data_IF_895073207593
#
_entry.id   IF_895073207593
#
_cell.length_a   1.000
_cell.length_b   1.000
_cell.length_c   1.000
_cell.angle_alpha   90.00
_cell.angle_beta   90.00
_cell.angle_gamma   90.00
#
_symmetry.space_group_name_H-M   'P 1'
#
loop_
_entity.id
_entity.type
_entity.pdbx_description
1 polymer ?
#
# COMPACT_ATOMS: atom_id res chain seq x y z
N UNK A 1 23.80 -6.44 9.01
CA UNK A 1 24.99 -5.47 9.24
C UNK A 1 24.82 -4.08 8.79
N UNK A 2 24.31 -3.04 9.42
CA UNK A 2 24.46 -1.79 9.67
C UNK A 2 26.57 -1.14 9.14
N UNK A 3 27.21 -0.93 8.50
CA UNK A 3 28.29 -0.45 8.69
C UNK A 3 28.10 1.03 9.18
N UNK A 4 28.80 1.03 10.79
CA UNK A 4 29.05 2.37 11.33
C UNK A 4 30.44 3.08 10.98
N UNK A 5 29.52 3.51 9.02
CA UNK A 5 30.78 4.87 9.07
C UNK A 5 30.44 5.86 9.99
N UNK A 6 31.15 6.40 10.97
CA UNK A 6 31.04 7.68 11.74
C UNK A 6 31.45 9.00 11.13
N UNK A 7 30.55 8.79 10.33
CA UNK A 7 30.07 10.33 9.46
C UNK A 7 28.97 11.12 9.85
N UNK A 8 28.28 11.80 11.02
CA UNK A 8 27.38 12.61 11.84
C UNK A 8 26.15 11.97 11.49
N UNK A 9 26.48 10.61 11.70
CA UNK A 9 25.13 10.16 11.72
C UNK A 9 23.80 9.50 10.35
N UNK A 10 24.13 10.05 9.29
CA UNK A 10 23.37 9.86 7.77
C UNK A 10 23.82 8.67 7.58
N UNK A 11 23.65 7.39 7.62
CA UNK A 11 23.93 6.23 6.78
C UNK A 11 23.95 6.76 5.26
N UNK A 12 24.83 6.98 4.36
CA UNK A 12 25.12 6.85 2.90
C UNK A 12 25.01 5.38 2.28
N UNK A 13 24.15 5.44 1.48
CA UNK A 13 24.29 4.20 0.10
C UNK A 13 23.20 3.51 0.08
N UNK A 14 23.14 2.44 -0.94
CA UNK A 14 21.71 1.78 -1.17
C UNK A 14 21.39 1.06 0.32
N UNK A 15 19.98 0.54 0.66
CA UNK A 15 19.78 0.13 1.63
C UNK A 15 18.93 -1.16 1.21
N UNK A 16 19.08 -3.09 1.26
CA UNK A 16 18.78 -3.75 0.71
C UNK A 16 17.38 -4.21 1.72
N UNK A 17 16.17 -4.46 0.92
CA UNK A 17 15.16 -4.84 1.70
C UNK A 17 14.88 -6.35 0.69
N UNK A 18 14.61 -7.10 1.88
CA UNK A 18 13.91 -8.39 1.19
C UNK A 18 12.29 -8.61 1.51
N UNK A 19 11.87 -9.03 0.56
CA UNK A 19 10.06 -9.63 0.78
C UNK A 19 10.22 -10.65 2.15
N UNK A 20 9.03 -10.22 2.89
CA UNK A 20 8.89 -11.37 3.84
C UNK A 20 7.38 -12.26 3.50
N UNK A 21 6.81 -12.22 1.85
CA UNK A 21 6.17 -12.82 1.22
C UNK A 21 5.59 -12.28 0.03
N UNK A 22 4.27 -12.51 -0.49
CA UNK A 22 3.35 -12.18 -1.37
C UNK A 22 2.16 -12.15 -1.21
N UNK A 23 1.46 -11.33 -2.05
CA UNK A 23 -0.16 -10.81 -1.94
C UNK A 23 -0.28 -11.72 -3.08
N UNK A 24 -1.50 -12.63 -3.28
CA UNK A 24 -2.21 -13.90 -3.49
C UNK A 24 -3.50 -12.61 -4.24
N UNK A 25 -3.69 -11.90 -4.86
CA UNK A 25 -4.74 -11.51 -5.65
C UNK A 25 -5.11 -11.23 -6.63
N UNK A 26 -7.17 -10.93 -7.18
CA UNK A 26 -7.40 -11.23 -8.60
C UNK A 26 -6.56 -9.88 -9.71
N UNK A 27 -5.74 -9.30 -8.77
CA UNK A 27 -5.34 -8.08 -9.75
C UNK A 27 -4.42 -8.58 -10.73
N UNK A 28 -4.32 -8.99 -11.89
CA UNK A 28 -3.45 -9.19 -12.76
C UNK A 28 -2.62 -8.16 -13.68
N UNK A 29 -3.61 -7.08 -13.67
CA UNK A 29 -3.17 -5.98 -14.29
C UNK A 29 -3.25 -4.44 -13.67
N UNK A 30 -2.50 -3.55 -14.07
CA UNK A 30 -2.58 -2.15 -13.45
C UNK A 30 -3.77 -1.22 -13.91
N UNK A 31 -4.55 -1.74 -15.38
CA UNK A 31 -5.77 -1.42 -15.41
C UNK A 31 -6.60 -2.06 -14.66
N UNK A 32 -7.83 -1.75 -13.90
CA UNK A 32 -9.09 -2.72 -12.97
C UNK A 32 -8.59 -2.79 -12.03
N UNK A 33 -7.24 -2.57 -11.53
CA UNK A 33 -6.76 -2.76 -10.06
C UNK A 33 -7.69 -1.80 -9.50
N UNK A 34 -8.41 -1.50 -7.93
CA UNK A 34 -8.20 -0.02 -7.27
C UNK A 34 -7.37 0.69 -6.71
N UNK A 35 -7.85 1.81 -6.94
CA UNK A 35 -6.71 3.55 -6.85
C UNK A 35 -6.27 3.43 -5.31
N UNK A 36 -7.04 2.87 -4.71
CA UNK A 36 -6.77 2.72 -3.10
C UNK A 36 -7.17 1.44 -2.26
N UNK A 37 -6.41 1.05 -1.54
CA UNK A 37 -6.69 0.35 -0.45
C UNK A 37 -8.04 1.11 0.18
N UNK A 38 -9.11 0.14 0.79
CA UNK A 38 -10.45 0.38 1.31
C UNK A 38 -11.04 1.61 1.12
N UNK A 39 -11.00 2.35 -0.05
CA UNK A 39 -11.47 3.02 -1.19
C UNK A 39 -12.46 2.68 -1.38
N UNK A 40 -13.04 1.21 -1.31
CA UNK A 40 -14.15 0.78 -1.69
C UNK A 40 -15.13 0.00 -0.78
N UNK A 41 -15.81 -0.29 -0.86
CA UNK A 41 -16.47 -1.20 -0.37
C UNK A 41 -16.06 -2.47 -1.00
N UNK A 42 -15.11 -2.98 -0.71
CA UNK A 42 -14.56 -4.02 -1.88
C UNK A 42 -14.80 -5.60 -1.16
N UNK A 43 -15.75 -6.13 -1.17
CA UNK A 43 -15.12 -7.20 -1.13
C UNK A 43 -14.37 -7.97 -2.10
N UNK A 44 -13.24 -7.34 -2.48
CA UNK A 44 -11.83 -7.83 -3.26
C UNK A 44 -10.95 -8.72 -2.16
N UNK A 45 -11.67 -10.08 -1.71
CA UNK A 45 -10.57 -10.78 -0.89
C UNK A 45 -9.20 -10.94 -2.04
N UNK A 46 -8.17 -10.78 -1.00
CA UNK A 46 -6.96 -11.06 -1.44
C UNK A 46 -6.60 -12.24 0.01
N UNK A 47 -4.99 -12.62 -0.47
CA UNK A 47 -4.24 -13.55 0.86
C UNK A 47 -3.05 -13.05 0.71
N UNK A 48 -2.45 -12.28 2.14
CA UNK A 48 -1.27 -12.40 2.12
C UNK A 48 -0.08 -13.83 2.57
N UNK A 49 0.43 -13.93 1.29
CA UNK A 49 1.02 -15.24 1.87
C UNK A 49 2.87 -15.24 2.43
N UNK A 50 2.72 -15.13 3.82
CA UNK A 50 4.33 -15.19 3.98
C UNK A 50 5.45 -16.40 3.74
N UNK A 51 6.73 -16.18 3.76
CA UNK A 51 7.72 -16.75 3.64
C UNK A 51 7.91 -17.40 5.06
N UNK A 52 7.72 -19.04 5.22
CA UNK A 52 7.86 -19.76 6.22
C UNK A 52 9.45 -20.07 6.64
N UNK A 53 10.04 -19.69 5.20
CA UNK A 53 11.43 -19.24 5.70
C UNK A 53 12.49 -18.57 6.15
N UNK A 54 11.62 -17.66 6.50
CA UNK A 54 11.96 -15.67 7.01
C UNK A 54 10.80 -15.60 8.27
N UNK A 55 9.73 -15.82 8.01
CA UNK A 55 8.55 -15.71 9.06
C UNK A 55 8.38 -16.64 10.17
N UNK A 56 8.94 -16.78 11.18
CA UNK A 56 8.01 -17.74 12.26
C UNK A 56 6.26 -17.67 12.37
N UNK A 57 5.58 -18.50 12.84
CA UNK A 57 3.95 -18.30 13.14
C UNK A 57 3.89 -17.14 14.14
N UNK A 58 4.69 -17.66 15.02
CA UNK A 58 4.78 -16.90 16.79
C UNK A 58 4.74 -14.77 15.95
N UNK A 59 5.40 -14.76 14.89
CA UNK A 59 5.37 -13.00 14.62
C UNK A 59 4.01 -13.01 14.21
N UNK A 60 2.90 -14.03 14.22
CA UNK A 60 1.42 -13.86 14.24
C UNK A 60 0.37 -13.59 15.20
N UNK A 61 1.31 -13.71 16.13
CA UNK A 61 0.69 -13.80 17.68
C UNK A 61 -0.17 -12.47 17.80
N UNK A 62 -1.35 -12.32 18.41
CA UNK A 62 -2.07 -11.31 18.85
C UNK A 62 -2.39 -10.66 17.80
N UNK A 63 -2.43 -10.95 16.45
CA UNK A 63 -3.00 -10.23 15.31
C UNK A 63 -4.68 -10.87 15.47
N UNK A 64 -5.21 -11.66 16.15
CA UNK A 64 -6.33 -11.94 16.58
C UNK A 64 -7.38 -10.60 17.05
N UNK A 65 -7.92 -10.19 16.27
CA UNK A 65 -8.66 -8.99 17.31
C UNK A 65 -8.40 -7.43 16.73
N UNK A 66 -7.58 -7.46 16.23
CA UNK A 66 -7.20 -6.44 14.27
C UNK A 66 -7.74 -6.68 13.44
N UNK A 67 -8.85 -5.00 13.23
CA UNK A 67 -9.44 -5.88 12.41
C UNK A 67 -8.72 -4.75 11.31
N UNK A 68 -7.51 -4.07 11.14
CA UNK A 68 -7.35 -3.53 10.22
C UNK A 68 -5.37 -3.34 10.24
N UNK A 69 -4.44 -3.98 8.75
CA UNK A 69 -3.21 -3.64 9.21
C UNK A 69 -2.87 -2.81 7.82
N UNK A 70 -1.92 -2.44 8.14
CA UNK A 70 -0.80 -1.92 7.32
C UNK A 70 0.16 -2.89 6.55
N UNK A 71 -0.33 -2.72 5.05
CA UNK A 71 0.96 -3.51 4.45
C UNK A 71 1.69 -2.65 3.78
N UNK A 72 2.94 -2.84 3.88
CA UNK A 72 3.79 -2.03 3.43
C UNK A 72 4.13 -2.89 2.31
N UNK A 73 4.20 -2.84 0.86
CA UNK A 73 4.70 -3.62 -0.93
C UNK A 73 6.03 -2.79 -1.23
N UNK A 74 6.65 -3.68 -2.05
CA UNK A 74 7.37 -3.03 -3.23
C UNK A 74 6.78 -3.30 -4.23
N UNK A 75 6.15 -2.10 -5.14
CA UNK A 75 5.73 -1.79 -6.71
C UNK A 75 6.10 -2.39 -7.82
N UNK A 76 6.83 -3.58 -7.57
CA UNK A 76 7.55 -3.91 -8.77
C UNK A 76 7.53 -4.02 -10.39
N UNK A 77 5.80 -3.55 -11.01
CA UNK A 77 5.24 -3.11 -11.90
C UNK A 77 5.71 -1.66 -12.08
N UNK A 78 6.10 -0.94 -11.08
CA UNK A 78 6.37 0.50 -11.60
C UNK A 78 7.06 1.01 -12.23
N UNK A 79 6.68 2.17 -13.41
CA UNK A 79 7.34 2.67 -14.35
C UNK A 79 8.73 3.59 -13.83
N UNK A 80 9.01 4.03 -14.93
CA UNK A 80 10.11 5.52 -15.28
C UNK A 80 9.17 6.41 -13.75
N UNK A 81 9.95 7.10 -12.96
CA UNK A 81 9.38 8.39 -12.24
C UNK A 81 9.56 9.67 -12.93
N UNK A 82 8.55 10.88 -12.59
CA UNK A 82 8.97 12.04 -12.75
C UNK A 82 8.66 12.80 -11.98
N UNK A 83 9.45 14.19 -11.53
CA UNK A 83 8.82 14.81 -10.25
C UNK A 83 7.41 15.27 -10.02
N UNK A 84 6.80 15.70 -11.43
CA UNK A 84 5.79 15.93 -11.87
C UNK A 84 4.53 15.07 -12.25
N UNK A 85 3.40 14.56 -11.71
CA UNK A 85 2.59 13.54 -12.27
C UNK A 85 1.05 14.17 -12.61
N UNK A 86 0.31 13.17 -13.56
CA UNK A 86 -1.24 14.17 -13.91
C UNK A 86 -2.29 13.05 -13.03
N UNK A 87 -2.53 13.13 -11.79
CA UNK A 87 -3.43 12.74 -11.17
C UNK A 87 -4.73 12.34 -11.86
N UNK A 88 -5.24 10.68 -11.88
CA UNK A 88 -6.38 10.40 -12.70
C UNK A 88 -7.48 11.16 -12.35
N UNK A 89 -7.86 11.76 -11.46
CA UNK A 89 -8.88 12.70 -10.57
C UNK A 89 -8.56 13.67 -10.70
N UNK A 90 -9.62 14.86 -10.58
CA UNK A 90 -9.73 16.58 -10.55
C UNK A 90 -9.60 17.29 -11.73
N UNK A 91 -9.07 18.39 -12.40
CA UNK A 91 -8.46 18.75 -13.16
C UNK A 91 -7.15 18.29 -13.79
N UNK A 92 -7.13 18.47 -15.07
CA UNK A 92 -5.78 17.80 -15.59
C UNK A 92 -4.61 18.75 -15.54
N UNK A 93 -4.53 18.78 -14.16
CA UNK A 93 -3.02 20.02 -13.40
C UNK A 93 -1.78 18.93 -13.47
N UNK A 94 -0.85 19.24 -13.53
CA UNK A 94 0.17 18.41 -13.12
C UNK A 94 0.23 18.78 -11.31
N UNK A 95 0.82 17.77 -10.52
CA UNK A 95 1.24 17.89 -9.05
C UNK A 95 2.33 17.38 -8.52
N UNK A 96 2.99 18.23 -7.69
CA UNK A 96 4.32 17.62 -7.22
C UNK A 96 3.79 16.04 -6.79
N UNK A 97 4.86 15.25 -7.19
CA UNK A 97 4.82 13.45 -7.05
C UNK A 97 4.43 13.54 -5.46
N UNK A 98 5.04 14.16 -4.76
CA UNK A 98 5.09 13.81 -3.30
C UNK A 98 3.21 14.27 -2.74
N UNK A 99 2.97 14.80 -3.53
CA UNK A 99 1.48 15.45 -3.44
C UNK A 99 0.40 14.28 -3.87
N UNK A 100 0.69 13.07 -4.52
CA UNK A 100 0.11 12.75 -4.79
C UNK A 100 0.23 10.70 -4.11
N UNK A 101 -0.24 9.88 -4.38
CA UNK A 101 -0.19 8.21 -4.08
C UNK A 101 0.35 7.77 -5.57
N UNK A 102 0.69 8.37 -6.84
CA UNK A 102 1.17 7.41 -7.65
C UNK A 102 2.17 6.29 -7.25
N UNK A 103 2.45 5.33 -8.10
CA UNK A 103 3.13 4.03 -8.08
C UNK A 103 4.19 4.35 -8.13
N UNK A 104 4.22 5.35 -9.19
CA UNK A 104 5.91 5.48 -10.13
C UNK A 104 6.41 6.55 -9.19
N UNK A 105 7.45 6.05 -8.45
CA UNK A 105 8.52 6.77 -7.70
C UNK A 105 9.85 6.73 -7.53
N UNK A 106 10.72 7.32 -6.97
CA UNK A 106 12.05 7.01 -6.49
C UNK A 106 12.43 5.57 -6.03
N UNK A 107 11.48 5.29 -5.06
CA UNK A 107 10.94 4.25 -4.24
C UNK A 107 9.72 3.65 -4.34
N UNK A 108 9.76 2.78 -4.90
CA UNK A 108 7.75 2.31 -5.36
C UNK A 108 7.55 1.55 -4.12
N UNK A 109 7.36 2.43 -3.43
CA UNK A 109 6.54 1.48 -1.76
C UNK A 109 5.07 1.85 -1.61
N UNK A 110 4.48 0.83 -1.57
CA UNK A 110 3.00 0.52 -1.90
C UNK A 110 2.87 0.40 0.14
N UNK A 111 1.74 1.52 -0.02
CA UNK A 111 1.23 1.18 2.07
C UNK A 111 -0.61 1.49 1.50
N UNK A 112 -0.75 0.18 2.00
CA UNK A 112 -2.45 -0.03 2.06
C UNK A 112 -2.64 -0.58 3.45
N UNK A 113 -3.61 0.50 3.58
CA UNK A 113 -4.53 0.09 5.01
C UNK A 113 -5.65 -1.06 4.46
N UNK A 114 -5.52 -2.86 4.77
CA UNK A 114 -6.84 -3.47 4.51
C UNK A 114 -7.10 -4.13 5.51
N UNK A 115 -8.23 -4.76 5.51
CA UNK A 115 -9.17 -5.27 6.24
C UNK A 115 -8.52 -6.51 6.76
N UNK A 116 -8.34 -7.12 7.97
CA UNK A 116 -7.98 -8.32 8.18
C UNK A 116 -9.17 -9.13 8.44
N UNK A 117 -8.93 -10.09 8.39
CA UNK A 117 -10.25 -10.90 7.87
C UNK A 117 -10.40 -12.25 9.02
N UNK A 118 -9.52 -13.26 8.81
CA UNK A 118 -8.58 -14.18 9.61
C UNK A 118 -6.96 -14.18 9.32
N UNK A 119 -6.18 -14.93 10.37
CA UNK A 119 -4.89 -15.74 9.98
C UNK A 119 -5.17 -17.19 10.29
N UNK A 120 -4.45 -17.89 9.22
CA UNK A 120 -4.47 -19.31 8.97
C UNK A 120 -3.09 -19.85 9.07
N UNK A 121 -2.36 -20.08 9.52
CA UNK A 121 -1.01 -20.32 9.82
C UNK A 121 -0.03 -19.12 8.95
N UNK A 122 0.54 -19.14 8.45
CA UNK A 122 1.38 -17.73 7.87
C UNK A 122 0.54 -17.33 6.55
N UNK A 123 -1.14 -17.53 6.37
CA UNK A 123 -1.84 -16.81 5.72
C UNK A 123 -3.01 -16.03 6.26
N UNK A 124 -2.55 -14.41 5.79
CA UNK A 124 -3.77 -13.53 6.18
C UNK A 124 -4.37 -13.55 5.10
N UNK A 125 -6.26 -13.78 5.14
CA UNK A 125 -7.22 -13.13 4.52
C UNK A 125 -7.61 -11.94 4.76
N UNK A 126 -7.40 -11.16 3.56
CA UNK A 126 -7.47 -9.61 4.01
C UNK A 126 -8.67 -9.15 2.95
N UNK A 127 -9.51 -7.71 3.27
CA UNK A 127 -10.14 -7.45 1.87
C UNK A 127 -9.39 -5.84 1.77
N UNK A 128 -10.43 -5.52 0.89
CA UNK A 128 -9.82 -3.70 0.32
C UNK A 128 -8.49 -3.86 -0.23
N UNK A 129 -8.11 -4.39 -1.22
CA UNK A 129 -6.96 -4.69 -1.33
C UNK A 129 -7.01 -3.98 -2.58
N UNK A 130 -5.84 -3.31 -2.69
CA UNK A 130 -5.56 -2.73 -4.48
C UNK A 130 -4.22 -2.86 -4.82
N UNK A 131 -3.49 -4.09 -4.42
CA UNK A 131 -2.34 -5.15 -4.52
C UNK A 131 -2.05 -5.58 -6.05
N UNK A 132 -1.08 -5.96 -7.09
CA UNK A 132 -1.21 -6.45 -8.19
C UNK A 132 -1.18 -7.91 -7.20
N UNK A 133 -1.08 -9.13 -8.34
CA UNK A 133 -1.25 -10.59 -7.69
C UNK A 133 0.36 -10.23 -7.91
N UNK A 134 0.60 -11.27 -6.99
CA UNK A 134 2.62 -11.48 -6.67
C UNK A 134 3.44 -10.14 -6.41
N UNK A 135 2.51 -9.05 -5.33
CA UNK A 135 3.40 -7.79 -5.22
C UNK A 135 4.01 -8.21 -3.55
N UNK A 136 5.76 -8.50 -3.85
CA UNK A 136 6.14 -8.35 -2.74
C UNK A 136 6.09 -7.46 -1.51
N UNK A 137 6.03 -8.41 -0.47
CA UNK A 137 5.68 -7.98 0.98
C UNK A 137 6.65 -7.35 1.80
N UNK A 138 7.00 -6.13 2.35
CA UNK A 138 7.56 -5.65 2.97
C UNK A 138 7.92 -5.96 4.66
N UNK A 139 6.53 -5.06 5.06
CA UNK A 139 6.30 -5.46 6.19
C UNK A 139 4.69 -5.58 6.43
N UNK A 140 4.35 -5.88 7.91
CA UNK A 140 3.39 -5.68 8.02
C UNK A 140 3.17 -5.40 9.57
N UNK A 141 2.10 -4.21 10.03
CA UNK A 141 1.93 -3.75 11.00
C UNK A 141 0.35 -3.24 10.96
N UNK A 142 -0.05 -3.33 12.80
CA UNK A 142 -1.59 -3.37 13.06
C UNK A 142 -1.61 -1.85 12.87
N UNK A 143 -3.34 -1.19 12.42
CA UNK A 143 -3.98 -0.22 12.76
C UNK A 143 -4.25 -0.25 13.56
N UNK A 144 -4.19 1.17 14.25
CA UNK A 144 -4.51 1.75 15.11
C UNK A 144 -5.09 2.98 15.16
N UNK A 145 -6.75 3.32 14.99
CA UNK A 145 -7.73 4.37 14.75
C UNK A 145 -7.32 5.69 15.44
N UNK A 146 -7.11 5.33 16.71
CA UNK A 146 -6.24 6.20 17.13
C UNK A 146 -5.02 7.10 17.39
N UNK A 147 -3.98 6.33 16.76
CA UNK A 147 -2.77 7.18 15.96
C UNK A 147 -2.88 7.31 15.14
N UNK A 148 -2.86 6.84 14.02
CA UNK A 148 -3.60 6.68 12.57
C UNK A 148 -4.30 7.10 11.74
N UNK A 149 -5.41 7.21 12.70
CA UNK A 149 -6.59 8.17 11.86
C UNK A 149 -6.22 9.68 12.41
N UNK A 150 -6.37 10.76 11.28
CA UNK A 150 -6.47 12.24 12.08
C UNK A 150 -8.03 12.69 10.85
N UNK A 151 -9.02 12.37 11.05
CA UNK A 151 -9.93 12.89 10.62
C UNK A 151 -10.44 14.18 9.48
N UNK A 152 -9.83 15.24 10.76
CA UNK A 152 -9.75 16.60 10.88
C UNK A 152 -8.82 17.22 10.28
N UNK A 153 -7.58 16.41 9.73
CA UNK A 153 -6.64 16.69 8.61
C UNK A 153 -7.41 17.23 7.42
N UNK A 154 -6.66 18.29 6.81
CA UNK A 154 -6.67 18.88 5.43
C UNK A 154 -5.82 18.07 4.72
N UNK A 155 -6.33 17.68 3.45
CA UNK A 155 -5.51 16.66 2.11
C UNK A 155 -5.23 17.76 1.22
N UNK A 156 -5.39 18.91 1.12
CA UNK A 156 -4.73 20.21 0.11
C UNK A 156 -5.84 20.03 -0.88
N UNK A 157 -5.13 19.89 -2.10
CA UNK A 157 -5.47 19.84 -3.34
C UNK A 157 -6.74 18.68 -3.49
N UNK A 158 -6.81 17.94 -2.83
CA UNK A 158 -7.89 16.44 -2.40
C UNK A 158 -9.22 17.33 -2.32
N UNK A 159 -9.29 17.87 -0.96
CA UNK A 159 -10.38 18.63 -0.61
C UNK A 159 -11.14 19.93 -1.59
N UNK A 160 -10.11 20.24 -2.89
CA UNK A 160 -10.74 21.00 -3.27
C UNK A 160 -11.80 20.47 -4.85
N UNK A 161 -11.34 19.08 -4.77
CA UNK A 161 -12.46 18.17 -5.40
C UNK A 161 -14.40 18.26 -5.53
N UNK A 162 -14.53 18.19 -6.38
CA UNK A 162 -16.21 17.85 -6.19
C UNK A 162 -16.45 16.27 -5.71
N UNK A 163 -17.19 16.46 -4.53
CA UNK A 163 -17.73 15.32 -3.67
C UNK A 163 -17.86 14.24 -4.74
N UNK A 164 -18.37 13.95 -5.64
CA UNK A 164 -18.29 12.45 -6.32
C UNK A 164 -17.33 12.07 -7.26
N UNK A 165 -16.23 13.21 -7.38
CA UNK A 165 -14.59 12.91 -7.73
C UNK A 165 -14.20 12.05 -6.51
N UNK A 166 -14.02 12.98 -5.45
CA UNK A 166 -13.77 12.12 -4.36
C UNK A 166 -14.07 10.40 -3.72
N UNK A 167 -15.43 10.12 -4.24
CA UNK A 167 -16.03 8.65 -4.40
C UNK A 167 -14.46 7.87 -4.77
N UNK A 168 -13.73 7.23 -4.06
CA UNK A 168 -12.54 6.24 -4.50
C UNK A 168 -13.27 5.08 -5.54
N UNK A 169 -14.65 5.27 -5.93
CA UNK A 169 -15.32 4.52 -6.61
C UNK A 169 -14.89 3.68 -7.70
N UNK A 170 -15.32 2.66 -8.32
CA UNK A 170 -14.85 2.25 -9.46
C UNK A 170 -15.25 2.76 -10.82
N UNK A 171 -13.75 3.02 -11.27
CA UNK A 171 -14.37 3.66 -12.77
C UNK A 171 -14.05 2.35 -13.81
N UNK A 172 -15.51 2.18 -14.58
CA UNK A 172 -16.13 1.21 -15.01
C UNK A 172 -14.95 1.15 -16.25
N UNK A 173 -14.90 -0.42 -16.79
CA UNK A 173 -13.99 -0.48 -18.17
C UNK A 173 -14.34 0.20 -18.87
N UNK A 174 -13.64 0.98 -19.70
CA UNK A 174 -13.60 1.27 -21.09
C UNK A 174 -14.34 0.29 -21.53
N UNK A 175 -15.33 0.16 -22.21
CA UNK A 175 -15.59 -0.62 -23.76
C UNK A 175 -14.90 -0.29 -24.55
#
# INVERSE_FOLDING_TARGET
MLGSDDDGGRPHGPFSLSPIGWVASPYQRRFGTPQQAAAIDSDSPAVLELDPARIPEDALSDLVGIERIWVLTFLHRSATWGPLVRPPRGPRVRRGLFATRSPDRPNPLGLSAVQLVRVEGLRLHVLGVDLLDGTPILDIKPYFPSVDAFPSARAGWIDELPHDELQFAKRPPKA
#
